data_IF_344358119026
#
_entry.id   IF_344358119026
#
_cell.length_a   1.000
_cell.length_b   1.000
_cell.length_c   1.000
_cell.angle_alpha   90.00
_cell.angle_beta   90.00
_cell.angle_gamma   90.00
#
_symmetry.space_group_name_H-M   'P 1'
#
loop_
_entity.id
_entity.type
_entity.pdbx_description
1 polymer ?
#
# COMPACT_ATOMS: atom_id res chain seq x y z
N UNK A 1 24.25 -6.07 18.91
CA UNK A 1 22.55 -6.41 18.95
C UNK A 1 22.18 -5.54 17.75
N UNK A 2 21.78 -5.70 16.12
CA UNK A 2 21.01 -4.67 15.33
C UNK A 2 19.58 -4.09 16.57
N UNK A 3 19.22 -3.13 16.39
CA UNK A 3 17.80 -3.12 17.14
C UNK A 3 16.88 -3.15 15.68
N UNK A 4 16.05 -3.63 16.04
CA UNK A 4 14.90 -4.11 14.72
C UNK A 4 13.59 -4.03 15.37
N UNK A 5 12.91 -3.09 14.67
CA UNK A 5 11.44 -2.37 14.51
C UNK A 5 10.55 -2.89 13.76
N UNK A 6 9.16 -3.15 14.27
CA UNK A 6 8.28 -3.87 13.37
C UNK A 6 7.86 -2.06 13.02
N UNK A 7 6.99 -2.89 11.66
CA UNK A 7 6.92 -1.68 10.18
C UNK A 7 5.42 -1.62 10.21
N UNK A 8 5.34 -0.10 9.97
CA UNK A 8 3.70 -0.05 9.54
C UNK A 8 4.55 0.61 7.73
N UNK A 9 3.63 -0.12 6.71
CA UNK A 9 4.06 0.52 4.88
C UNK A 9 3.02 1.28 4.57
N UNK A 10 3.53 2.41 4.06
CA UNK A 10 2.49 3.17 3.35
C UNK A 10 2.67 2.61 2.00
N UNK A 11 2.19 1.85 1.32
CA UNK A 11 2.13 1.21 0.19
C UNK A 11 0.94 2.44 -0.77
N UNK A 12 1.43 2.73 -2.42
CA UNK A 12 0.65 3.14 -3.19
C UNK A 12 1.58 4.00 -4.38
N UNK A 13 0.63 4.68 -4.86
CA UNK A 13 1.19 6.02 -6.20
C UNK A 13 2.19 7.54 -6.03
N UNK A 14 1.92 8.08 -6.90
CA UNK A 14 2.51 8.99 -6.52
C UNK A 14 1.97 10.23 -5.48
N UNK A 15 0.28 9.74 -4.52
CA UNK A 15 0.42 10.43 -3.69
C UNK A 15 1.18 9.80 -2.21
N UNK A 16 1.13 8.84 -2.24
CA UNK A 16 1.83 7.85 -1.11
C UNK A 16 3.54 8.57 -1.35
N UNK A 17 3.81 8.48 -2.68
CA UNK A 17 5.30 9.13 -2.85
C UNK A 17 5.26 10.80 -2.37
N UNK A 18 4.71 11.07 -2.51
CA UNK A 18 4.23 13.04 -2.38
C UNK A 18 3.82 13.10 -0.65
N UNK A 19 3.38 11.86 -0.07
CA UNK A 19 2.89 12.47 1.32
C UNK A 19 4.32 12.30 2.15
N UNK A 20 5.51 12.77 1.94
CA UNK A 20 6.59 13.41 2.44
C UNK A 20 7.44 14.45 2.24
N UNK A 21 6.27 14.80 1.53
CA UNK A 21 6.93 16.42 0.54
C UNK A 21 6.06 17.44 1.70
N UNK A 22 7.19 18.26 2.39
CA UNK A 22 6.51 19.23 3.28
C UNK A 22 6.56 20.24 2.78
N UNK A 23 6.82 20.74 1.28
CA UNK A 23 6.40 21.80 0.20
C UNK A 23 5.09 22.26 0.52
N UNK A 24 4.27 20.91 0.96
CA UNK A 24 2.54 20.82 0.21
C UNK A 24 1.96 20.97 1.43
N UNK A 25 2.70 21.50 2.85
CA UNK A 25 2.55 21.32 3.49
C UNK A 25 2.22 20.27 4.77
N UNK A 26 0.85 19.77 5.55
CA UNK A 26 0.88 18.73 5.96
C UNK A 26 0.90 17.60 5.76
N UNK A 27 1.97 16.91 5.79
CA UNK A 27 1.95 15.88 5.83
C UNK A 27 1.71 14.74 6.22
N UNK A 28 0.89 13.33 5.76
CA UNK A 28 0.66 12.53 6.83
C UNK A 28 1.89 11.55 7.33
N UNK A 29 2.81 10.56 6.07
CA UNK A 29 3.72 10.45 5.92
C UNK A 29 5.15 10.91 7.25
N UNK A 30 5.20 11.50 7.26
CA UNK A 30 6.00 12.47 8.34
C UNK A 30 5.52 12.81 9.57
N UNK A 31 4.35 13.03 9.36
CA UNK A 31 3.42 12.84 10.59
C UNK A 31 2.89 11.56 11.46
N UNK A 32 2.56 10.52 10.73
CA UNK A 32 2.62 9.22 11.20
C UNK A 32 3.91 8.61 11.50
N UNK A 33 5.11 9.29 11.06
CA UNK A 33 6.65 8.91 11.38
C UNK A 33 6.75 9.51 12.76
N UNK A 34 6.45 10.65 13.42
CA UNK A 34 6.41 11.29 14.39
C UNK A 34 5.78 10.24 15.66
N UNK A 35 4.28 10.25 14.82
CA UNK A 35 3.56 9.49 15.64
C UNK A 35 4.08 8.17 16.33
N UNK A 36 4.64 7.24 15.69
CA UNK A 36 4.85 6.00 15.97
C UNK A 36 6.90 6.21 16.28
N UNK A 37 7.12 6.95 16.58
CA UNK A 37 8.67 7.29 17.03
C UNK A 37 9.23 6.28 17.56
N UNK A 38 10.39 5.69 17.46
CA UNK A 38 11.09 4.68 18.71
C UNK A 38 9.60 3.51 19.16
N UNK A 39 8.59 3.20 18.18
CA UNK A 39 7.75 1.69 18.45
C UNK A 39 7.63 1.13 16.85
N UNK A 40 7.60 1.63 16.32
CA UNK A 40 7.30 1.39 14.90
C UNK A 40 7.91 2.05 13.63
N UNK A 41 8.49 1.37 13.04
CA UNK A 41 9.19 2.16 11.51
C UNK A 41 8.06 1.94 10.59
N UNK A 42 7.71 3.49 10.39
CA UNK A 42 6.64 3.89 9.65
C UNK A 42 8.01 4.18 8.01
N UNK A 43 7.87 3.25 6.90
CA UNK A 43 8.09 3.01 5.95
C UNK A 43 7.59 3.97 4.73
N UNK A 44 7.76 4.20 3.44
CA UNK A 44 7.08 5.02 2.70
C UNK A 44 7.78 3.76 1.37
N UNK A 45 6.51 3.26 0.77
CA UNK A 45 6.38 2.37 -0.60
C UNK A 45 5.48 3.13 -1.32
N UNK A 46 5.90 4.23 -1.65
CA UNK A 46 5.25 5.03 -3.05
C UNK A 46 5.66 5.31 -4.29
N UNK A 47 5.09 4.87 -5.43
CA UNK A 47 5.43 4.80 -6.61
C UNK A 47 4.46 5.63 -7.55
N UNK A 48 5.21 7.05 -7.99
CA UNK A 48 4.90 7.67 -9.37
C UNK A 48 4.61 7.05 -10.41
N UNK A 49 2.85 7.24 -10.92
CA UNK A 49 2.87 6.04 -12.18
C UNK A 49 2.16 4.98 -12.14
N UNK A 50 1.82 4.03 -10.76
CA UNK A 50 1.55 3.26 -10.84
C UNK A 50 0.60 2.77 -10.32
N UNK A 51 -0.15 1.94 -10.92
CA UNK A 51 -1.23 1.70 -10.88
C UNK A 51 -1.76 0.66 -10.40
N UNK A 52 -3.14 0.27 -9.80
CA UNK A 52 -2.90 -1.14 -8.85
C UNK A 52 -2.38 -2.45 -9.64
N UNK A 53 -2.16 -2.94 -10.74
CA UNK A 53 -1.89 -3.79 -11.72
C UNK A 53 -0.55 -4.49 -11.36
N UNK A 54 0.21 -2.68 -10.99
CA UNK A 54 1.83 -2.65 -11.04
C UNK A 54 2.49 -2.94 -9.62
N UNK A 55 1.52 -2.35 -8.43
CA UNK A 55 1.06 -2.67 -7.14
C UNK A 55 1.11 -4.72 -6.73
N UNK A 56 -0.22 -5.19 -7.60
CA UNK A 56 -0.07 -6.58 -7.65
C UNK A 56 0.95 -7.30 -8.35
N UNK A 57 1.89 -6.84 -8.81
CA UNK A 57 3.04 -7.21 -8.93
C UNK A 57 4.11 -7.57 -8.58
N UNK A 58 4.37 -5.95 -7.34
CA UNK A 58 5.59 -6.39 -6.60
C UNK A 58 5.42 -6.64 -4.68
N UNK A 59 3.81 -6.71 -5.03
CA UNK A 59 3.25 -6.74 -3.58
C UNK A 59 3.92 -7.67 -2.60
N UNK A 60 4.51 -8.99 -3.38
CA UNK A 60 4.88 -10.08 -2.29
C UNK A 60 6.28 -9.95 -2.18
N UNK A 61 6.84 -9.27 -3.41
CA UNK A 61 8.30 -8.72 -2.89
C UNK A 61 8.73 -8.10 -1.81
N UNK A 62 7.60 -7.11 -2.13
CA UNK A 62 7.74 -5.83 -1.05
C UNK A 62 8.02 -6.87 0.59
N UNK A 63 7.08 -6.99 0.26
CA UNK A 63 6.80 -7.65 1.72
C UNK A 63 7.91 -8.31 2.48
N UNK A 64 8.49 -9.55 1.08
CA UNK A 64 9.92 -10.57 1.89
C UNK A 64 10.54 -9.59 1.65
N UNK A 65 11.00 -7.99 1.39
CA UNK A 65 12.01 -7.24 1.53
C UNK A 65 11.72 -6.65 3.16
N UNK A 66 10.69 -6.38 3.37
CA UNK A 66 9.94 -5.44 4.62
C UNK A 66 10.26 -6.48 5.57
N UNK A 67 10.10 -7.85 5.26
CA UNK A 67 9.91 -8.72 6.32
C UNK A 67 11.28 -9.17 6.68
N UNK A 68 12.30 -8.75 6.74
CA UNK A 68 13.71 -9.06 6.60
C UNK A 68 14.09 -9.40 7.80
N UNK A 69 14.72 -10.53 8.15
CA UNK A 69 15.30 -11.13 9.76
C UNK A 69 14.25 -11.06 11.02
N UNK A 70 13.72 -10.31 11.68
CA UNK A 70 13.33 -10.74 12.65
C UNK A 70 12.10 -9.22 12.97
N UNK A 71 11.91 -8.47 11.94
CA UNK A 71 11.22 -7.40 11.66
C UNK A 71 9.86 -8.00 11.36
N UNK A 72 8.62 -7.55 11.75
CA UNK A 72 7.32 -7.96 11.06
C UNK A 72 6.45 -6.64 10.95
N UNK A 73 5.79 -6.91 9.61
CA UNK A 73 4.79 -5.85 8.98
C UNK A 73 3.32 -5.70 10.17
N UNK A 74 3.22 -4.68 10.59
CA UNK A 74 2.01 -4.62 11.79
C UNK A 74 1.06 -4.34 10.82
N UNK A 75 1.09 -2.82 9.85
CA UNK A 75 0.14 -2.73 9.49
C UNK A 75 0.12 -2.52 7.86
N UNK A 76 0.18 -2.70 6.67
CA UNK A 76 0.19 -2.41 5.83
C UNK A 76 -1.41 -0.98 5.12
N UNK A 77 -0.91 0.23 4.70
CA UNK A 77 -1.65 1.41 4.45
C UNK A 77 -1.83 1.35 2.49
N UNK A 78 -2.85 0.90 2.32
CA UNK A 78 -2.90 0.44 0.78
C UNK A 78 -3.54 2.36 0.49
N UNK A 79 -3.21 2.49 -0.96
CA UNK A 79 -3.54 3.85 -1.69
C UNK A 79 -3.24 3.91 -3.30
N UNK A 80 -4.27 2.82 -3.99
CA UNK A 80 -4.03 3.08 -5.13
C UNK A 80 -5.47 3.65 -6.18
N UNK A 81 -5.38 3.92 -6.85
CA UNK A 81 -7.05 4.08 -7.86
C UNK A 81 -7.22 4.87 -8.28
N UNK A 82 -6.02 6.31 -8.75
CA UNK A 82 -6.18 7.45 -9.01
C UNK A 82 -5.33 7.58 -10.61
N UNK A 83 -4.40 6.34 -10.34
CA UNK A 83 -3.60 5.90 -12.30
C UNK A 83 -4.80 5.02 -13.06
N UNK A 84 -5.33 4.03 -12.22
CA UNK A 84 -6.38 2.89 -12.33
C UNK A 84 -7.15 3.64 -12.97
N UNK A 85 -7.98 5.03 -13.12
CA UNK A 85 -9.24 5.54 -13.05
C UNK A 85 -8.73 6.27 -14.40
N UNK A 86 -7.79 6.72 -14.99
CA UNK A 86 -7.23 7.78 -16.26
C UNK A 86 -7.70 7.11 -17.23
N UNK A 87 -8.73 7.60 -18.04
CA UNK A 87 -9.59 7.79 -19.18
C UNK A 87 -8.42 6.83 -20.20
N UNK A 88 -8.70 5.77 -21.53
CA UNK A 88 -7.99 5.14 -21.91
C UNK A 88 -7.44 6.41 -22.96
N UNK A 89 -8.11 7.25 -22.94
CA UNK A 89 -7.92 8.20 -24.83
C UNK A 89 -6.94 8.98 -23.94
N UNK A 90 -5.85 9.24 -22.62
CA UNK A 90 -5.13 9.97 -22.09
C UNK A 90 -3.58 9.04 -22.84
N UNK A 91 -2.62 9.90 -23.21
CA UNK A 91 -1.56 9.64 -23.86
C UNK A 91 -0.65 8.24 -22.90
N UNK A 92 -1.24 7.87 -21.81
CA UNK A 92 -0.83 6.59 -20.91
C UNK A 92 -1.52 5.48 -20.73
N UNK A 93 -2.66 5.45 -21.17
CA UNK A 93 -3.07 4.32 -21.60
C UNK A 93 -3.24 2.99 -20.63
N UNK A 94 -3.04 3.59 -19.08
CA UNK A 94 -2.99 3.15 -17.60
C UNK A 94 -4.30 2.56 -17.05
N UNK A 95 -5.12 2.87 -17.33
CA UNK A 95 -6.68 2.49 -17.10
C UNK A 95 -6.44 1.04 -16.72
N UNK A 96 -7.67 0.68 -15.61
CA UNK A 96 -7.54 -0.98 -15.09
C UNK A 96 -8.88 -0.86 -14.83
N UNK A 97 -9.56 -1.80 -15.44
CA UNK A 97 -11.34 -1.81 -15.55
C UNK A 97 -11.31 -2.13 -14.05
N UNK A 98 -12.30 -2.24 -13.41
CA UNK A 98 -13.00 -1.73 -12.08
C UNK A 98 -13.34 -3.80 -11.55
N UNK A 99 -13.22 -4.35 -12.24
CA UNK A 99 -12.92 -5.44 -11.81
C UNK A 99 -11.75 -6.17 -11.36
N UNK A 100 -10.83 -5.53 -12.45
CA UNK A 100 -9.61 -5.83 -12.14
C UNK A 100 -8.63 -5.23 -10.98
N UNK A 101 -9.09 -4.02 -11.29
CA UNK A 101 -8.79 -3.54 -9.39
C UNK A 101 -8.89 -3.89 -8.50
N UNK A 102 -10.16 -4.50 -8.37
CA UNK A 102 -10.98 -4.93 -7.09
C UNK A 102 -9.69 -6.83 -7.02
N UNK A 103 -9.51 -7.55 -8.21
CA UNK A 103 -8.78 -8.38 -8.06
C UNK A 103 -7.12 -8.03 -7.59
N UNK A 104 -6.66 -6.86 -8.25
CA UNK A 104 -5.28 -6.33 -7.67
C UNK A 104 -5.32 -5.54 -5.93
N UNK A 105 -6.53 -5.59 -5.50
CA UNK A 105 -6.55 -5.13 -3.66
C UNK A 105 -6.67 -6.63 -3.39
N UNK A 106 -7.65 -7.70 -3.90
CA UNK A 106 -7.74 -8.84 -2.96
C UNK A 106 -6.56 -8.92 -3.12
N UNK A 107 -5.84 -9.24 -4.11
CA UNK A 107 -3.95 -10.06 -4.22
C UNK A 107 -3.44 -8.94 -3.05
N UNK A 108 -3.12 -8.04 -3.04
CA UNK A 108 -2.27 -6.99 -2.03
C UNK A 108 -2.87 -7.38 -0.57
N UNK A 109 -3.74 -7.38 -0.32
CA UNK A 109 -4.27 -7.26 1.10
C UNK A 109 -4.27 -9.39 1.24
N UNK A 110 -4.80 -9.91 0.72
CA UNK A 110 -3.86 -11.25 0.94
C UNK A 110 -2.26 -11.92 1.45
N UNK A 111 -1.73 -10.76 0.42
CA UNK A 111 -0.10 -11.65 0.20
C UNK A 111 0.12 -10.43 1.86
N UNK A 112 -0.42 -9.25 2.30
CA UNK A 112 -0.28 -8.50 4.03
C UNK A 112 -0.91 -9.84 4.63
N UNK A 113 -2.10 -10.52 4.64
CA UNK A 113 -2.99 -11.07 5.67
C UNK A 113 -1.89 -12.67 5.62
N UNK A 114 -1.13 -13.11 4.68
CA UNK A 114 -0.34 -14.11 4.59
C UNK A 114 0.75 -13.97 5.79
N UNK A 115 1.12 -12.82 6.14
CA UNK A 115 2.47 -12.00 7.37
C UNK A 115 2.06 -11.92 8.41
N UNK A 116 0.52 -11.70 8.91
CA UNK A 116 -0.22 -11.01 9.88
C UNK A 116 0.15 -10.05 10.06
N UNK A 117 -0.37 -9.22 8.81
CA UNK A 117 -0.55 -7.82 8.71
C UNK A 117 -1.63 -7.27 8.71
N UNK A 118 -2.29 -6.47 9.60
CA UNK A 118 -3.42 -5.50 9.19
C UNK A 118 -3.44 -4.33 8.41
N UNK A 119 -4.62 -4.54 7.70
CA UNK A 119 -4.59 -3.97 5.56
C UNK A 119 -5.59 -2.94 6.56
N UNK A 120 -4.94 -1.38 6.27
CA UNK A 120 -6.28 -0.34 5.42
C UNK A 120 -5.93 -0.16 4.42
N UNK A 121 -7.22 0.40 3.83
CA UNK A 121 -7.24 0.70 1.86
C UNK A 121 -8.02 1.61 1.98
N UNK A 122 -7.77 3.21 0.97
CA UNK A 122 -8.46 4.01 0.82
C UNK A 122 -9.98 3.76 -0.06
N UNK A 123 -10.20 2.59 -0.64
CA UNK A 123 -11.36 1.80 -0.62
C UNK A 123 -12.00 1.41 0.37
N UNK A 124 -13.30 0.85 0.34
CA UNK A 124 -14.35 0.31 1.36
C UNK A 124 -13.62 -1.66 1.33
N UNK A 125 -12.52 -1.81 1.25
CA UNK A 125 -12.07 -3.28 0.56
C UNK A 125 -12.60 -4.35 1.72
N UNK A 126 -13.21 -3.70 2.97
CA UNK A 126 -13.35 -4.40 3.94
C UNK A 126 -15.19 -5.19 3.16
N UNK A 127 -15.80 -4.73 2.43
CA UNK A 127 -17.21 -5.16 1.86
C UNK A 127 -16.75 -5.88 0.85
N UNK A 128 -15.36 -6.12 -0.06
CA UNK A 128 -15.19 -6.62 -1.18
C UNK A 128 -14.66 -7.91 -0.50
N UNK A 129 -14.25 -8.33 0.09
CA UNK A 129 -13.39 -9.41 0.96
C UNK A 129 -14.27 -10.27 1.65
N UNK A 130 -15.08 -9.72 2.18
CA UNK A 130 -16.44 -10.28 2.78
C UNK A 130 -17.46 -11.23 2.05
N UNK A 131 -17.37 -10.68 0.57
CA UNK A 131 -18.30 -11.11 -0.36
C UNK A 131 -17.91 -12.78 -0.83
N UNK A 132 -16.30 -12.75 -0.90
CA UNK A 132 -15.87 -13.57 -1.51
C UNK A 132 -15.20 -15.06 -0.83
N UNK A 133 -15.99 -15.10 0.44
CA UNK A 133 -15.71 -16.34 0.92
C UNK A 133 -17.05 -16.85 1.82
N UNK A 134 -18.16 -16.30 0.74
CA UNK A 134 -19.69 -17.25 1.20
C UNK A 134 -19.97 -17.73 -0.22
N UNK A 135 -19.23 -18.36 -0.80
CA UNK A 135 -19.70 -19.17 -2.11
C UNK A 135 -18.22 -19.96 -2.24
#
# INVERSE_FOLDING_TARGET
MALVFDKIILFGDSITQLAYNQEFGFCFGPAMQDVYNRRLDVVQRGFGGYTSNHGAIIVDRLIEQESTGASKIKLLVVFFGTNDSIVPESASNNSVPVERYQDNLRKIISAAQKVGAKVVSSDRAHSIINNSMMH
#
